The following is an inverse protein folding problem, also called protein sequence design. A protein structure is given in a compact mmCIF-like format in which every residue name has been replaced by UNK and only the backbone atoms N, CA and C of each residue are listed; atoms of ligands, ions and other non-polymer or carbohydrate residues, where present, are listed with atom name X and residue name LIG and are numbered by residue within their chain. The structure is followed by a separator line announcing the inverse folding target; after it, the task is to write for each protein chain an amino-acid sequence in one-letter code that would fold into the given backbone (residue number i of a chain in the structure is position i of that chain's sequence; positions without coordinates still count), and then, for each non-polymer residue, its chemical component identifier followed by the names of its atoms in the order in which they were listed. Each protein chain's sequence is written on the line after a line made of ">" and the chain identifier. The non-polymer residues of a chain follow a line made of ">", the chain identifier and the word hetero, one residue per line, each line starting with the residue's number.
data_IF_027267641047
#
_entry.id   IF_027267641047
#
_cell.length_a   1.000
_cell.length_b   1.000
_cell.length_c   1.000
_cell.angle_alpha   90.00
_cell.angle_beta   90.00
_cell.angle_gamma   90.00
#
_symmetry.space_group_name_H-M   'P 1'
#
loop_
_entity.id
_entity.type
_entity.pdbx_description
1 polymer ?
#
# COMPACT_ATOMS: atom_id res chain seq x y z
N UNK A 1 4.77 14.66 16.17
CA UNK A 1 4.06 13.18 16.24
C UNK A 1 3.44 13.36 14.78
N UNK A 2 3.93 12.09 14.38
CA UNK A 2 4.23 11.36 13.08
C UNK A 2 2.60 10.47 13.38
N UNK A 3 1.67 10.46 12.91
CA UNK A 3 0.09 9.88 12.93
C UNK A 3 0.47 8.91 11.88
N UNK A 4 0.58 7.88 12.19
CA UNK A 4 0.41 6.44 11.18
C UNK A 4 -0.68 5.95 11.30
N UNK A 5 -1.98 6.47 10.12
CA UNK A 5 -2.92 5.44 9.84
C UNK A 5 -3.06 5.00 8.96
N UNK A 6 -3.41 3.68 9.14
CA UNK A 6 -3.80 2.16 8.50
C UNK A 6 -4.81 2.50 7.31
N UNK A 7 -5.11 2.60 6.22
CA UNK A 7 -5.78 2.54 5.26
C UNK A 7 -6.44 1.43 3.97
N UNK A 8 -7.08 1.12 3.51
CA UNK A 8 -7.10 0.14 2.79
C UNK A 8 -6.99 1.19 1.38
N UNK A 9 -6.58 0.60 0.01
CA UNK A 9 -5.89 0.81 -0.50
C UNK A 9 -6.04 0.08 -1.95
N UNK A 10 -5.82 0.53 -3.04
CA UNK A 10 -5.66 -0.34 -4.44
C UNK A 10 -4.22 0.24 -4.81
N UNK A 11 -3.50 -0.68 -5.46
CA UNK A 11 -2.04 -0.83 -6.09
C UNK A 11 -2.55 -0.39 -7.55
N UNK A 12 -2.39 0.61 -7.84
CA UNK A 12 -1.86 1.50 -9.16
C UNK A 12 -1.01 0.89 -10.00
N UNK A 13 0.40 0.98 -9.05
CA UNK A 13 1.78 0.71 -10.33
C UNK A 13 2.64 -0.01 -9.07
N UNK A 14 3.39 -1.09 -9.69
CA UNK A 14 4.67 -0.99 -8.83
C UNK A 14 6.10 -1.05 -9.43
N UNK A 15 6.91 -0.12 -8.68
CA UNK A 15 8.03 0.14 -9.31
C UNK A 15 9.25 -0.48 -7.87
N UNK A 16 9.68 -1.35 -8.71
CA UNK A 16 10.81 -2.24 -7.60
C UNK A 16 10.03 -2.26 -6.41
N UNK A 17 10.26 -2.02 -5.03
CA UNK A 17 10.00 -1.89 -3.55
C UNK A 17 8.96 -0.98 -3.63
N UNK A 18 8.86 0.17 -4.15
CA UNK A 18 7.66 1.46 -4.26
C UNK A 18 6.45 0.67 -5.07
N UNK A 19 5.16 0.60 -4.59
CA UNK A 19 4.25 0.53 -4.70
C UNK A 19 3.33 1.90 -4.80
N UNK A 20 2.59 1.99 -6.12
CA UNK A 20 1.73 3.37 -6.16
C UNK A 20 0.03 3.11 -5.53
N UNK A 21 -0.08 3.59 -4.43
CA UNK A 21 -1.09 3.35 -3.38
C UNK A 21 -2.64 4.23 -3.09
N UNK A 22 -3.28 3.88 -4.40
CA UNK A 22 -4.49 4.59 -4.28
C UNK A 22 -5.45 4.51 -3.18
N UNK A 23 -5.74 5.41 -2.40
CA UNK A 23 -6.67 5.72 -1.28
C UNK A 23 -7.36 6.78 -1.87
N UNK A 24 -8.66 6.43 -2.18
CA UNK A 24 -9.79 7.64 -2.33
C UNK A 24 -9.29 8.42 -3.99
N UNK A 25 -8.49 9.83 -3.16
CA UNK A 25 -8.23 10.73 -4.49
C UNK A 25 -7.10 10.73 -4.26
N UNK A 26 -6.36 9.79 -3.42
CA UNK A 26 -4.69 10.66 -2.86
C UNK A 26 -4.04 9.03 -3.65
N UNK A 27 -3.07 9.31 -4.01
CA UNK A 27 -1.99 8.62 -4.67
C UNK A 27 -0.68 8.69 -4.12
N UNK A 28 -0.22 7.58 -2.96
CA UNK A 28 0.47 7.63 -1.98
C UNK A 28 1.58 6.35 -2.02
N UNK A 29 2.74 6.85 -2.60
CA UNK A 29 3.82 6.11 -2.46
C UNK A 29 3.98 5.28 -0.94
N UNK A 30 4.01 3.59 -1.16
CA UNK A 30 3.92 3.08 -0.53
C UNK A 30 5.30 1.90 -0.65
N UNK A 31 6.16 1.88 0.57
CA UNK A 31 6.97 0.62 0.26
C UNK A 31 6.86 -0.74 0.79
N UNK A 32 6.87 -1.91 -0.05
CA UNK A 32 6.77 -3.22 0.08
C UNK A 32 7.31 -3.54 1.57
N UNK A 33 7.09 -4.29 2.40
CA UNK A 33 7.93 -4.70 3.17
C UNK A 33 8.25 -6.21 3.13
N UNK A 34 9.62 -6.30 3.40
CA UNK A 34 10.00 -8.09 3.19
C UNK A 34 9.81 -8.87 3.12
N UNK A 35 8.47 -8.94 4.78
CA UNK A 35 8.06 -10.01 5.32
C UNK A 35 6.41 -10.32 4.77
N UNK A 36 6.02 -9.29 3.98
CA UNK A 36 4.33 -9.85 3.18
C UNK A 36 4.80 -11.24 2.96
N UNK A 37 3.68 -11.57 2.75
CA UNK A 37 2.98 -13.22 2.49
C UNK A 37 2.53 -13.31 1.18
N UNK A 38 2.70 -12.03 0.26
CA UNK A 38 2.85 -12.01 -1.33
C UNK A 38 3.04 -10.98 -1.69
N UNK A 39 4.01 -10.73 -2.69
CA UNK A 39 4.21 -9.41 -3.30
C UNK A 39 2.68 -8.69 -3.87
N UNK A 40 2.78 -7.33 -3.27
CA UNK A 40 1.45 -6.70 -3.66
C UNK A 40 1.74 -6.44 -5.61
N UNK A 41 0.95 -6.37 -6.39
CA UNK A 41 0.88 -6.29 -7.69
C UNK A 41 -0.41 -5.28 -8.32
N UNK A 42 0.08 -4.66 -9.32
CA UNK A 42 -1.19 -3.90 -9.66
C UNK A 42 -2.64 -4.25 -9.83
N UNK A 43 -4.13 -3.73 -9.42
CA UNK A 43 -4.81 -3.90 -8.80
C UNK A 43 -5.04 -5.14 -7.82
N UNK A 44 -4.13 -5.17 -6.88
CA UNK A 44 -3.93 -5.89 -5.41
C UNK A 44 -4.71 -5.22 -4.47
N UNK A 45 -5.90 -5.20 -3.52
CA UNK A 45 -6.26 -4.25 -2.58
C UNK A 45 -4.68 -4.55 -1.02
N UNK A 46 -4.79 -3.70 -0.59
CA UNK A 46 -3.73 -3.41 0.40
C UNK A 46 -4.29 -2.81 1.69
N UNK A 47 -3.92 -3.00 2.85
CA UNK A 47 -3.07 -2.35 3.93
C UNK A 47 -1.91 -1.43 4.13
N UNK A 48 -2.19 -0.23 3.65
CA UNK A 48 -0.67 0.47 3.94
C UNK A 48 -0.86 1.55 4.95
N UNK A 49 0.12 1.71 6.03
CA UNK A 49 -0.03 2.87 7.02
C UNK A 49 0.81 3.77 6.23
N UNK A 50 -0.16 4.99 5.99
CA UNK A 50 0.41 6.02 5.30
C UNK A 50 0.92 7.24 6.52
N UNK A 51 1.60 7.94 5.96
CA UNK A 51 2.78 8.37 6.94
C UNK A 51 3.18 9.88 5.96
N UNK A 52 1.92 10.56 6.68
CA UNK A 52 1.97 11.87 5.91
C UNK A 52 3.45 12.83 6.01
N UNK A 53 4.62 12.26 6.57
CA UNK A 53 5.79 13.03 6.88
C UNK A 53 6.95 12.70 6.55
N UNK A 54 6.59 11.46 5.88
CA UNK A 54 7.82 10.05 5.58
C UNK A 54 7.49 8.80 4.61
N UNK A 55 8.34 8.18 4.76
CA UNK A 55 7.88 6.59 4.14
C UNK A 55 6.44 6.38 4.79
N UNK A 56 5.82 5.77 3.97
CA UNK A 56 4.38 4.99 3.96
C UNK A 56 4.74 3.78 3.97
N UNK A 57 4.05 2.69 4.10
CA UNK A 57 4.03 1.36 3.87
C UNK A 57 3.01 0.02 3.55
N UNK A 58 3.08 -0.86 3.43
CA UNK A 58 2.65 -1.72 2.26
C UNK A 58 2.69 -2.95 4.18
N UNK A 59 1.64 -3.20 4.42
CA UNK A 59 1.72 -4.55 5.54
C UNK A 59 0.78 -5.42 5.20
N UNK A 60 0.05 -5.50 4.37
CA UNK A 60 -0.84 -6.29 4.08
C UNK A 60 -1.08 -6.09 2.37
N UNK A 61 -1.05 -7.51 1.78
CA UNK A 61 -1.92 -7.70 0.59
C UNK A 61 -3.33 -8.54 0.70
N UNK A 62 -4.14 -8.46 0.43
CA UNK A 62 -5.50 -9.37 0.08
C UNK A 62 -5.41 -9.75 -1.63
N UNK A 63 -5.59 -11.08 -1.63
CA UNK A 63 -6.05 -11.49 -2.94
C UNK A 63 -7.41 -11.12 -3.10
N UNK A 64 -8.04 -10.26 -4.51
CA UNK A 64 -9.06 -10.17 -4.49
C UNK A 64 -10.26 -9.60 -3.82
N UNK A 65 -10.85 -8.98 -3.14
CA UNK A 65 -11.94 -9.56 -2.50
C UNK A 65 -13.11 -9.20 -3.31
N UNK A 66 -13.13 -9.18 -4.36
CA UNK A 66 -14.48 -9.49 -5.35
C UNK A 66 -14.29 -11.06 -6.34
N UNK A 67 -13.41 -11.40 -6.17
CA UNK A 67 -13.23 -13.30 -6.74
C UNK A 67 -14.22 -14.23 -5.54
#
# INVERSE_FOLDING_TARGET
>A
MQIFEKHLGVVGSVDGDICQVRYWEFLIPARILSDLSQKPIAGSDVISEWNHKGESRIIKVFKNLLE
#
